data_IF_030087035299
#
_entry.id   IF_030087035299
#
_cell.length_a   1.000
_cell.length_b   1.000
_cell.length_c   1.000
_cell.angle_alpha   90.00
_cell.angle_beta   90.00
_cell.angle_gamma   90.00
#
_symmetry.space_group_name_H-M   'P 1'
#
loop_
_entity.id
_entity.type
_entity.pdbx_description
1 polymer ?
#
# COMPACT_ATOMS: atom_id res chain seq x y z
N UNK A 1 -24.14 38.67 -103.36
CA UNK A 1 -24.11 40.17 -103.94
C UNK A 1 -25.70 40.38 -104.93
N UNK A 2 -26.49 40.62 -104.90
CA UNK A 2 -27.94 40.72 -105.59
C UNK A 2 -28.78 39.76 -105.88
N UNK A 3 -30.06 39.96 -106.05
CA UNK A 3 -30.82 41.46 -105.57
C UNK A 3 -32.63 40.43 -106.20
N UNK A 4 -33.11 41.35 -105.64
CA UNK A 4 -34.73 40.91 -105.95
C UNK A 4 -35.15 40.64 -107.58
N UNK A 5 -36.32 39.57 -107.19
CA UNK A 5 -37.39 39.98 -108.29
C UNK A 5 -39.03 40.03 -107.91
N UNK A 6 -39.73 40.93 -108.02
CA UNK A 6 -40.78 41.10 -108.29
C UNK A 6 -41.13 42.21 -109.91
N UNK A 7 -41.85 42.12 -110.52
CA UNK A 7 -43.80 42.03 -109.58
C UNK A 7 -44.51 40.77 -111.13
N UNK A 8 -45.76 40.83 -111.25
CA UNK A 8 -46.75 41.63 -111.72
C UNK A 8 -47.86 41.52 -111.35
N UNK A 9 -49.07 41.96 -111.41
CA UNK A 9 -50.60 41.90 -111.31
C UNK A 9 -50.79 43.10 -111.98
N UNK A 10 -52.35 42.83 -112.41
CA UNK A 10 -53.37 43.33 -111.88
C UNK A 10 -54.81 42.29 -112.84
N UNK A 11 -55.76 42.68 -111.98
CA UNK A 11 -56.70 43.70 -111.09
C UNK A 11 -58.20 43.52 -110.80
N UNK A 12 -58.45 44.05 -109.86
CA UNK A 12 -59.60 44.74 -109.66
C UNK A 12 -61.28 43.99 -109.26
N UNK A 13 -61.77 43.78 -108.15
CA UNK A 13 -62.94 44.12 -107.84
C UNK A 13 -64.00 44.09 -108.47
N UNK A 14 -65.21 42.99 -107.46
CA UNK A 14 -66.44 43.27 -107.20
C UNK A 14 -66.97 42.71 -106.30
N UNK A 15 -68.03 43.16 -105.74
CA UNK A 15 -68.65 43.48 -104.52
C UNK A 15 -70.18 43.10 -103.82
N UNK A 16 -70.42 42.19 -103.19
CA UNK A 16 -72.19 42.01 -102.47
C UNK A 16 -72.78 40.73 -103.13
N UNK A 17 -73.02 39.83 -102.04
CA UNK A 17 -74.21 39.74 -101.18
C UNK A 17 -73.64 38.73 -100.28
N UNK A 18 -74.32 38.98 -99.01
CA UNK A 18 -73.88 38.25 -97.71
C UNK A 18 -75.36 37.37 -97.48
N UNK A 19 -74.97 35.96 -97.15
CA UNK A 19 -75.93 35.05 -96.37
C UNK A 19 -75.16 33.94 -95.52
N UNK A 20 -75.04 34.53 -94.37
CA UNK A 20 -75.29 33.39 -92.89
C UNK A 20 -74.37 32.10 -92.91
N UNK A 21 -73.33 32.02 -92.14
CA UNK A 21 -73.17 31.11 -91.33
C UNK A 21 -74.39 30.08 -91.20
N UNK A 22 -73.54 28.88 -91.03
CA UNK A 22 -73.99 27.94 -90.32
C UNK A 22 -72.70 26.59 -89.89
N UNK A 23 -72.17 26.93 -88.85
CA UNK A 23 -70.95 26.04 -87.90
C UNK A 23 -71.64 25.11 -87.72
N UNK A 24 -71.09 23.70 -88.42
CA UNK A 24 -71.29 22.76 -86.82
C UNK A 24 -69.66 22.62 -86.70
N UNK A 25 -69.88 22.52 -84.73
CA UNK A 25 -68.74 22.47 -84.10
C UNK A 25 -68.32 20.91 -84.32
N UNK A 26 -67.11 20.10 -84.28
CA UNK A 26 -67.19 18.84 -84.16
C UNK A 26 -66.78 18.82 -82.47
N UNK A 27 -67.22 18.67 -81.68
CA UNK A 27 -66.97 17.79 -80.73
C UNK A 27 -65.74 18.39 -79.56
N UNK A 28 -65.68 19.67 -79.12
CA UNK A 28 -64.51 20.04 -77.80
C UNK A 28 -64.55 19.00 -76.47
N UNK A 29 -65.73 18.22 -76.62
CA UNK A 29 -66.01 17.96 -75.30
C UNK A 29 -65.49 16.48 -74.66
N UNK A 30 -65.16 15.68 -76.24
CA UNK A 30 -64.09 14.47 -76.03
C UNK A 30 -62.75 14.74 -75.20
N UNK A 31 -62.18 15.75 -75.59
CA UNK A 31 -60.67 16.29 -75.23
C UNK A 31 -60.22 17.09 -73.93
N UNK A 32 -61.42 17.25 -73.05
CA UNK A 32 -61.74 17.25 -71.68
C UNK A 32 -62.17 16.54 -70.84
N UNK A 33 -62.04 15.32 -71.56
CA UNK A 33 -62.01 14.35 -70.10
C UNK A 33 -61.07 13.28 -69.54
N UNK A 34 -60.85 12.87 -68.38
CA UNK A 34 -60.28 12.10 -68.10
C UNK A 34 -60.29 10.66 -68.49
N UNK A 35 -59.30 10.51 -69.35
CA UNK A 35 -58.97 8.71 -69.56
C UNK A 35 -58.95 7.56 -68.13
N UNK A 36 -60.33 6.98 -68.47
CA UNK A 36 -60.61 5.73 -67.13
C UNK A 36 -58.77 4.80 -67.21
N UNK A 37 -58.45 4.70 -68.96
CA UNK A 37 -57.21 3.39 -69.25
C UNK A 37 -56.26 4.45 -68.30
N UNK A 38 -55.78 5.94 -68.62
CA UNK A 38 -54.96 6.99 -68.33
C UNK A 38 -54.93 6.48 -66.34
N UNK A 39 -56.13 6.91 -66.24
CA UNK A 39 -56.13 6.92 -64.53
C UNK A 39 -55.72 5.68 -63.59
N UNK A 40 -56.42 4.39 -64.47
CA UNK A 40 -55.91 2.88 -64.14
C UNK A 40 -54.42 2.62 -64.50
N UNK A 41 -53.61 2.93 -65.17
CA UNK A 41 -51.89 3.05 -65.74
C UNK A 41 -51.54 3.78 -64.67
N UNK A 42 -51.83 4.96 -64.21
CA UNK A 42 -51.77 6.36 -62.80
C UNK A 42 -51.57 5.19 -61.83
N UNK A 43 -52.66 4.82 -61.38
CA UNK A 43 -52.69 4.32 -60.46
C UNK A 43 -52.26 2.69 -59.89
N UNK A 44 -51.97 2.27 -60.82
CA UNK A 44 -51.15 1.15 -61.53
C UNK A 44 -49.45 1.31 -61.31
N UNK A 45 -49.04 2.48 -61.28
CA UNK A 45 -48.02 3.10 -61.40
C UNK A 45 -47.62 3.18 -59.76
N UNK A 46 -48.57 3.82 -59.29
CA UNK A 46 -48.85 4.34 -57.81
C UNK A 46 -48.76 3.05 -57.35
N UNK A 47 -49.40 2.31 -57.27
CA UNK A 47 -49.45 0.84 -56.81
C UNK A 47 -48.05 0.21 -56.55
N UNK A 48 -47.22 0.63 -57.78
CA UNK A 48 -46.03 -0.39 -57.99
C UNK A 48 -44.79 0.53 -56.81
N UNK A 49 -45.24 1.75 -56.28
CA UNK A 49 -44.42 2.50 -55.68
C UNK A 49 -43.44 3.93 -56.59
N UNK A 50 -44.23 3.94 -58.03
CA UNK A 50 -43.45 5.10 -58.93
C UNK A 50 -44.55 6.06 -58.47
N UNK A 51 -43.90 7.20 -57.58
CA UNK A 51 -44.31 8.29 -57.26
C UNK A 51 -43.96 9.57 -58.10
N UNK A 52 -43.29 9.10 -59.32
CA UNK A 52 -42.83 10.37 -60.19
C UNK A 52 -43.82 10.09 -61.46
N UNK A 53 -45.17 9.13 -61.73
CA UNK A 53 -46.64 9.68 -62.60
C UNK A 53 -47.20 10.83 -62.54
N UNK A 54 -47.38 11.22 -62.80
CA UNK A 54 -48.61 12.44 -63.59
C UNK A 54 -49.65 12.24 -64.42
N UNK A 55 -50.67 12.83 -63.65
CA UNK A 55 -52.06 12.55 -64.69
C UNK A 55 -51.96 14.46 -65.35
N UNK A 56 -52.26 14.28 -66.24
CA UNK A 56 -52.59 15.52 -67.38
C UNK A 56 -53.38 16.98 -66.53
N UNK A 57 -52.37 17.91 -66.85
CA UNK A 57 -52.46 19.10 -66.11
C UNK A 57 -53.50 20.22 -66.76
N UNK A 58 -53.70 19.61 -67.92
CA UNK A 58 -54.46 20.79 -68.74
C UNK A 58 -55.87 20.44 -68.69
N UNK A 59 -56.39 19.49 -68.05
CA UNK A 59 -57.48 19.07 -67.82
C UNK A 59 -58.18 20.03 -66.88
N UNK A 60 -59.59 20.51 -66.99
CA UNK A 60 -60.55 21.06 -66.62
C UNK A 60 -61.51 20.73 -65.57
N UNK A 61 -62.42 21.40 -65.32
CA UNK A 61 -63.52 20.81 -64.68
C UNK A 61 -62.83 19.84 -63.29
N UNK A 62 -64.09 19.07 -63.47
CA UNK A 62 -63.75 17.39 -62.38
C UNK A 62 -62.59 16.50 -62.56
N UNK A 63 -62.35 16.50 -63.51
CA UNK A 63 -61.19 15.63 -63.91
C UNK A 63 -59.61 15.91 -63.54
N UNK A 64 -60.38 17.34 -64.07
CA UNK A 64 -58.85 18.33 -63.80
C UNK A 64 -58.75 18.40 -62.42
N UNK A 65 -59.00 18.06 -61.26
CA UNK A 65 -59.43 18.30 -59.76
C UNK A 65 -58.90 17.40 -59.12
N UNK A 66 -59.43 16.17 -59.95
CA UNK A 66 -59.10 14.29 -60.21
C UNK A 66 -57.44 14.19 -60.70
N UNK A 67 -57.21 15.03 -61.36
CA UNK A 67 -55.36 14.94 -61.60
C UNK A 67 -54.88 15.42 -60.70
N UNK A 68 -54.61 17.07 -60.41
CA UNK A 68 -54.43 17.78 -59.74
C UNK A 68 -54.88 17.16 -58.34
N UNK A 69 -55.65 16.28 -57.87
CA UNK A 69 -55.41 15.70 -56.30
C UNK A 69 -54.93 14.43 -56.51
N UNK A 70 -54.46 13.58 -57.43
CA UNK A 70 -54.31 12.71 -57.68
C UNK A 70 -52.35 12.99 -57.13
N UNK A 71 -52.01 13.90 -58.92
CA UNK A 71 -50.44 14.87 -58.33
C UNK A 71 -49.74 14.89 -56.96
N UNK A 72 -50.73 16.02 -56.63
CA UNK A 72 -50.84 16.18 -55.04
C UNK A 72 -50.21 14.63 -54.23
N UNK A 73 -51.07 14.03 -54.27
CA UNK A 73 -51.35 12.73 -53.26
C UNK A 73 -49.84 11.95 -53.48
N UNK A 74 -49.16 11.87 -55.08
CA UNK A 74 -48.41 11.31 -55.41
C UNK A 74 -46.97 12.18 -54.74
N UNK A 75 -47.31 13.71 -55.16
CA UNK A 75 -46.03 14.12 -54.21
C UNK A 75 -45.74 14.32 -52.81
N UNK A 76 -47.15 14.00 -51.91
CA UNK A 76 -46.81 13.92 -50.94
C UNK A 76 -46.03 12.63 -50.52
N UNK A 77 -46.59 11.84 -51.20
CA UNK A 77 -46.07 10.03 -51.01
C UNK A 77 -44.78 9.95 -51.33
N UNK A 78 -43.83 11.16 -52.54
CA UNK A 78 -42.67 10.86 -52.95
C UNK A 78 -41.73 11.95 -51.55
N UNK A 79 -42.55 12.53 -50.97
CA UNK A 79 -41.68 13.05 -49.91
C UNK A 79 -41.65 12.60 -48.66
N UNK A 80 -42.76 11.87 -48.53
CA UNK A 80 -42.45 11.01 -47.50
C UNK A 80 -41.49 10.05 -47.56
N UNK A 81 -41.38 9.15 -48.83
CA UNK A 81 -40.41 7.98 -49.32
C UNK A 81 -38.98 8.48 -49.06
N UNK A 82 -38.84 9.82 -49.46
CA UNK A 82 -37.28 10.79 -49.36
C UNK A 82 -36.70 10.90 -48.24
N UNK A 83 -38.11 11.59 -47.13
CA UNK A 83 -37.62 11.93 -45.79
C UNK A 83 -37.07 10.44 -44.74
N UNK A 84 -37.77 9.32 -44.95
CA UNK A 84 -37.73 8.34 -44.35
C UNK A 84 -36.31 7.66 -45.19
N UNK A 85 -35.92 7.79 -46.24
CA UNK A 85 -34.65 7.33 -46.76
C UNK A 85 -33.46 8.62 -45.92
N UNK A 86 -34.00 9.75 -45.96
CA UNK A 86 -32.92 10.72 -45.19
C UNK A 86 -32.51 10.30 -43.81
N UNK A 87 -33.90 9.97 -43.20
CA UNK A 87 -34.20 9.69 -41.68
C UNK A 87 -33.00 8.21 -41.50
N UNK A 88 -33.15 6.94 -42.28
CA UNK A 88 -32.33 5.78 -42.13
C UNK A 88 -30.94 6.29 -42.08
N UNK A 89 -30.32 7.06 -42.97
CA UNK A 89 -29.05 7.66 -43.36
C UNK A 89 -28.80 8.26 -42.16
N UNK A 90 -29.30 9.56 -41.79
CA UNK A 90 -28.97 10.07 -40.58
C UNK A 90 -29.09 10.15 -39.25
N UNK A 91 -30.31 9.47 -39.24
CA UNK A 91 -30.47 8.72 -37.72
C UNK A 91 -30.34 7.28 -37.55
N UNK A 92 -30.30 6.33 -38.58
CA UNK A 92 -29.86 4.96 -38.74
C UNK A 92 -28.30 5.03 -38.49
N UNK A 93 -27.81 5.18 -39.86
CA UNK A 93 -26.13 4.95 -40.07
C UNK A 93 -24.79 6.30 -39.32
N UNK A 94 -25.63 7.34 -39.25
CA UNK A 94 -25.15 8.66 -38.83
C UNK A 94 -25.03 8.50 -37.40
N UNK A 95 -26.18 8.09 -37.35
CA UNK A 95 -26.21 7.89 -35.45
C UNK A 95 -27.07 9.63 -34.78
N UNK A 96 -27.01 10.01 -35.89
CA UNK A 96 -27.53 11.65 -35.11
C UNK A 96 -28.92 11.60 -34.93
N UNK A 97 -29.19 10.84 -33.85
CA UNK A 97 -30.58 10.75 -32.92
C UNK A 97 -31.31 12.15 -32.54
N UNK A 98 -30.68 13.18 -32.70
CA UNK A 98 -31.66 14.74 -32.74
C UNK A 98 -32.39 14.69 -33.54
N UNK A 99 -32.06 14.27 -34.74
CA UNK A 99 -32.68 14.73 -36.21
C UNK A 99 -34.35 14.17 -35.83
N UNK A 100 -34.99 14.69 -36.44
CA UNK A 100 -36.63 13.99 -36.55
C UNK A 100 -37.38 14.48 -38.27
N UNK A 101 -38.23 13.76 -37.96
CA UNK A 101 -39.25 13.64 -39.48
C UNK A 101 -39.41 14.62 -39.93
N UNK A 102 -39.94 15.55 -41.19
CA UNK A 102 -40.97 16.60 -41.16
C UNK A 102 -41.30 16.46 -43.08
N UNK A 103 -42.03 16.46 -43.14
CA UNK A 103 -42.65 16.74 -44.04
C UNK A 103 -43.61 18.21 -44.39
N UNK A 104 -43.32 19.38 -44.02
CA UNK A 104 -43.60 20.45 -43.94
C UNK A 104 -45.14 20.51 -43.10
N UNK A 105 -45.78 21.53 -43.73
CA UNK A 105 -47.35 21.78 -43.28
C UNK A 105 -48.35 20.66 -43.93
N UNK A 106 -48.04 19.63 -42.76
CA UNK A 106 -49.32 18.46 -43.57
C UNK A 106 -50.13 18.51 -42.22
N UNK A 107 -51.49 17.77 -42.19
CA UNK A 107 -52.35 17.40 -41.77
C UNK A 107 -53.27 16.08 -41.66
N UNK A 108 -54.14 15.98 -40.60
CA UNK A 108 -54.80 14.46 -40.33
C UNK A 108 -53.88 13.96 -40.26
N UNK A 109 -53.57 12.40 -41.01
CA UNK A 109 -53.27 11.05 -41.10
C UNK A 109 -51.73 11.34 -41.31
N UNK A 110 -51.31 12.06 -42.35
CA UNK A 110 -49.63 12.46 -42.62
C UNK A 110 -49.10 13.01 -41.01
N UNK A 111 -49.69 14.23 -40.81
CA UNK A 111 -49.15 14.22 -39.68
C UNK A 111 -49.10 13.60 -38.31
N UNK A 112 -49.70 12.68 -37.90
CA UNK A 112 -50.32 11.44 -37.15
C UNK A 112 -48.76 11.00 -37.61
N UNK A 113 -48.76 10.22 -39.05
CA UNK A 113 -47.53 9.55 -39.45
C UNK A 113 -46.17 10.13 -39.07
N UNK A 114 -45.53 11.43 -39.13
CA UNK A 114 -44.41 11.71 -38.99
C UNK A 114 -44.61 12.08 -37.29
N UNK A 115 -45.46 12.04 -36.76
CA UNK A 115 -45.40 12.20 -35.21
C UNK A 115 -44.90 10.91 -34.98
N UNK A 116 -46.16 10.16 -35.06
CA UNK A 116 -45.39 8.64 -34.78
C UNK A 116 -44.07 8.24 -35.08
N UNK A 117 -43.39 8.48 -36.14
CA UNK A 117 -42.05 8.45 -36.92
C UNK A 117 -40.96 8.85 -35.82
N UNK A 118 -41.66 10.35 -35.12
CA UNK A 118 -40.85 11.17 -34.32
C UNK A 118 -40.40 10.59 -33.08
N UNK A 119 -41.83 9.85 -32.52
CA UNK A 119 -42.01 9.25 -31.09
C UNK A 119 -41.26 7.99 -31.29
N UNK A 120 -41.22 6.85 -32.33
CA UNK A 120 -40.30 5.83 -32.10
C UNK A 120 -38.66 6.38 -32.11
N UNK A 121 -38.45 7.46 -32.68
CA UNK A 121 -36.98 8.39 -32.84
C UNK A 121 -36.70 8.52 -31.19
N UNK A 122 -37.55 8.98 -30.70
CA UNK A 122 -37.57 9.52 -29.08
C UNK A 122 -37.50 8.22 -28.52
N UNK A 123 -38.28 7.08 -28.82
CA UNK A 123 -38.08 6.23 -27.64
C UNK A 123 -36.61 5.38 -27.57
N UNK A 124 -36.31 5.39 -28.91
CA UNK A 124 -35.22 4.61 -28.92
C UNK A 124 -34.25 5.28 -28.81
N UNK A 125 -34.00 6.75 -29.25
CA UNK A 125 -32.59 7.88 -28.90
C UNK A 125 -33.22 8.26 -27.12
N UNK A 126 -33.31 8.65 -26.53
CA UNK A 126 -33.18 8.66 -25.00
C UNK A 126 -32.42 7.43 -24.42
N UNK A 127 -32.86 6.24 -24.22
CA UNK A 127 -32.07 5.36 -23.79
C UNK A 127 -30.60 5.08 -23.37
N UNK A 128 -30.33 5.39 -25.26
CA UNK A 128 -28.94 5.79 -25.80
C UNK A 128 -28.35 6.64 -25.56
N UNK A 129 -28.90 8.15 -25.14
CA UNK A 129 -28.66 9.24 -24.73
C UNK A 129 -28.01 9.14 -23.10
N UNK A 130 -28.81 8.18 -22.49
CA UNK A 130 -28.83 7.96 -21.07
C UNK A 130 -27.73 7.58 -20.75
N UNK A 131 -27.40 6.25 -21.45
CA UNK A 131 -26.04 5.36 -21.33
C UNK A 131 -25.53 5.84 -21.46
N UNK A 132 -24.82 6.72 -22.39
CA UNK A 132 -23.63 7.73 -23.03
C UNK A 132 -23.45 8.40 -21.55
N UNK A 133 -24.55 9.08 -20.51
CA UNK A 133 -24.58 9.84 -19.90
C UNK A 133 -23.89 9.29 -18.78
N UNK A 134 -23.88 8.45 -18.33
CA UNK A 134 -23.92 7.31 -17.12
C UNK A 134 -22.53 7.04 -17.35
N UNK A 135 -22.23 6.62 -18.36
CA UNK A 135 -20.70 5.85 -18.98
C UNK A 135 -20.03 7.34 -18.99
N UNK A 136 -20.05 8.35 -19.38
CA UNK A 136 -19.35 9.52 -19.68
C UNK A 136 -19.13 9.72 -17.60
N UNK A 137 -20.48 9.83 -16.72
CA UNK A 137 -20.16 10.19 -15.17
C UNK A 137 -18.89 8.84 -14.71
N UNK A 138 -18.88 7.69 -15.06
CA UNK A 138 -18.14 6.53 -14.87
C UNK A 138 -16.67 6.89 -15.09
N UNK A 139 -16.53 7.48 -16.48
CA UNK A 139 -15.22 7.91 -17.25
C UNK A 139 -14.64 8.93 -16.22
N UNK A 140 -15.70 9.49 -16.12
CA UNK A 140 -15.13 11.05 -15.06
C UNK A 140 -14.86 10.28 -13.16
N UNK A 141 -14.73 9.15 -12.86
CA UNK A 141 -14.92 8.60 -11.60
C UNK A 141 -16.08 8.89 -10.85
N UNK A 142 -17.30 9.42 -11.88
CA UNK A 142 -18.61 9.58 -10.71
C UNK A 142 -19.47 8.11 -10.79
N UNK A 143 -19.23 7.08 -10.20
CA UNK A 143 -19.95 6.53 -9.47
C UNK A 143 -21.25 6.24 -8.83
N UNK A 144 -22.31 7.85 -8.62
CA UNK A 144 -22.92 7.72 -8.25
C UNK A 144 -24.55 8.04 -8.92
N UNK A 145 -23.89 7.85 -10.26
CA UNK A 145 -24.82 8.39 -11.42
C UNK A 145 -25.15 6.83 -11.99
N UNK A 146 -26.78 6.49 -11.93
CA UNK A 146 -27.21 5.53 -12.44
C UNK A 146 -28.52 5.81 -13.76
N UNK A 147 -28.42 5.02 -14.45
CA UNK A 147 -30.04 4.76 -15.20
C UNK A 147 -31.06 4.36 -14.60
N UNK A 148 -32.06 5.41 -14.81
CA UNK A 148 -33.34 6.03 -14.92
C UNK A 148 -33.75 4.24 -14.97
N UNK A 149 -34.79 3.67 -13.88
CA UNK A 149 -35.83 2.48 -14.17
C UNK A 149 -37.37 2.84 -14.92
N UNK A 150 -37.21 4.04 -14.46
CA UNK A 150 -38.59 4.30 -15.35
C UNK A 150 -38.80 5.53 -16.02
N UNK A 151 -39.61 5.77 -16.86
CA UNK A 151 -39.94 7.00 -17.38
C UNK A 151 -41.08 7.61 -17.48
N UNK A 152 -41.91 8.86 -17.34
CA UNK A 152 -42.32 9.63 -17.12
C UNK A 152 -43.83 8.45 -16.19
N UNK A 153 -43.30 8.37 -15.47
CA UNK A 153 -44.16 7.31 -13.87
C UNK A 153 -44.35 5.90 -14.94
N UNK A 154 -44.10 5.41 -15.47
CA UNK A 154 -44.35 3.87 -16.32
C UNK A 154 -42.62 3.25 -16.24
N UNK A 155 -42.81 1.89 -15.61
CA UNK A 155 -41.15 1.20 -15.70
C UNK A 155 -40.93 1.14 -17.18
N UNK A 156 -39.42 0.72 -17.39
CA UNK A 156 -39.09 0.86 -18.29
C UNK A 156 -39.55 -0.91 -19.00
N UNK A 157 -39.20 -1.44 -19.78
CA UNK A 157 -39.49 -2.41 -20.33
C UNK A 157 -38.57 -3.40 -21.44
N UNK A 158 -38.55 -4.32 -21.68
CA UNK A 158 -38.25 -4.78 -22.46
C UNK A 158 -36.37 -4.86 -22.64
N UNK A 159 -35.84 -4.74 -23.84
CA UNK A 159 -34.43 -4.90 -24.02
C UNK A 159 -34.00 -3.22 -23.06
N UNK A 160 -35.08 -2.08 -23.36
CA UNK A 160 -34.53 -1.17 -22.25
C UNK A 160 -34.20 -1.04 -20.80
N UNK A 161 -35.47 -1.57 -20.53
CA UNK A 161 -35.29 -2.20 -18.36
C UNK A 161 -33.69 -3.08 -18.93
N UNK A 162 -33.56 -4.18 -19.52
CA UNK A 162 -32.69 -4.96 -19.34
C UNK A 162 -31.26 -4.18 -19.32
N UNK A 163 -30.88 -3.00 -19.91
CA UNK A 163 -29.88 -2.50 -20.35
C UNK A 163 -29.42 -1.39 -19.46
N UNK A 164 -30.95 -0.67 -18.98
CA UNK A 164 -30.93 -0.20 -16.90
C UNK A 164 -30.32 -1.09 -16.27
N UNK A 165 -30.91 -2.24 -16.16
CA UNK A 165 -30.32 -2.66 -15.33
C UNK A 165 -29.08 -3.19 -15.12
N UNK A 166 -28.40 -3.92 -16.39
CA UNK A 166 -26.91 -4.00 -16.40
C UNK A 166 -26.17 -2.86 -16.56
N UNK A 167 -26.21 -1.83 -16.75
CA UNK A 167 -25.53 -0.85 -16.61
C UNK A 167 -25.75 -0.18 -15.28
N UNK A 168 -26.45 -0.02 -14.55
CA UNK A 168 -26.92 0.16 -12.98
C UNK A 168 -25.94 -1.33 -12.13
N UNK A 169 -25.61 -2.71 -12.26
CA UNK A 169 -25.28 -3.21 -11.78
C UNK A 169 -23.47 -3.36 -12.01
N UNK A 170 -23.34 -3.20 -13.30
CA UNK A 170 -21.94 -2.52 -13.45
C UNK A 170 -21.46 -1.28 -12.68
N UNK A 171 -22.11 -0.23 -12.36
CA UNK A 171 -21.88 1.15 -11.68
C UNK A 171 -21.76 0.76 -10.32
N UNK A 172 -22.54 0.16 -9.85
CA UNK A 172 -22.96 -1.00 -8.55
C UNK A 172 -21.33 -1.45 -8.20
N UNK A 173 -21.46 -2.59 -9.01
CA UNK A 173 -19.32 -3.04 -8.68
C UNK A 173 -19.03 -2.29 -8.61
N UNK A 174 -18.47 -1.68 -9.40
CA UNK A 174 -17.63 -0.31 -9.54
C UNK A 174 -17.65 0.75 -8.13
N UNK A 175 -18.45 0.84 -8.02
CA UNK A 175 -18.97 1.63 -6.38
C UNK A 175 -18.66 0.66 -5.57
N UNK A 176 -18.98 -0.32 -5.25
CA UNK A 176 -18.35 -1.19 -4.05
C UNK A 176 -17.24 -1.37 -4.40
N UNK A 177 -16.61 -1.99 -5.18
CA UNK A 177 -15.10 -2.41 -5.34
C UNK A 177 -14.01 -0.65 -4.72
N UNK A 178 -14.73 0.18 -5.22
CA UNK A 178 -14.03 1.40 -5.28
C UNK A 178 -13.95 1.69 -3.95
N UNK A 179 -15.07 1.35 -3.02
CA UNK A 179 -15.20 1.89 -1.35
C UNK A 179 -14.43 1.01 -0.73
N UNK A 180 -14.74 -0.58 -1.11
CA UNK A 180 -13.58 -1.60 -0.27
C UNK A 180 -12.26 -1.38 -0.58
N UNK A 181 -11.84 -0.61 -2.02
CA UNK A 181 -10.67 -0.56 -1.76
C UNK A 181 -9.91 0.40 -0.96
N UNK A 182 -10.49 1.75 -1.01
CA UNK A 182 -10.50 2.57 -0.01
C UNK A 182 -10.58 2.46 1.02
N UNK A 183 -11.36 1.86 1.58
CA UNK A 183 -11.74 1.04 3.01
C UNK A 183 -10.54 0.53 3.26
N UNK A 184 -9.53 -0.45 2.62
CA UNK A 184 -8.92 -1.35 3.33
C UNK A 184 -7.57 -0.68 3.19
N UNK A 185 -7.20 -0.10 2.15
CA UNK A 185 -6.03 0.86 2.02
C UNK A 185 -5.81 1.71 3.33
N UNK A 186 -6.95 2.60 3.84
CA UNK A 186 -7.29 3.24 5.03
C UNK A 186 -7.06 2.33 6.40
N UNK A 187 -7.74 1.49 6.09
CA UNK A 187 -7.37 0.43 7.48
C UNK A 187 -6.50 -0.19 7.73
N UNK A 188 -5.62 -0.76 6.40
CA UNK A 188 -4.68 -1.70 6.88
C UNK A 188 -3.08 -0.50 6.45
N UNK A 189 -3.15 0.44 5.48
CA UNK A 189 -1.98 1.31 5.05
C UNK A 189 -2.09 2.86 5.95
N UNK A 190 -3.04 3.10 6.47
CA UNK A 190 -3.19 4.25 7.00
C UNK A 190 -3.00 4.47 8.84
N UNK A 191 -4.40 3.66 9.01
CA UNK A 191 -4.87 3.25 10.54
C UNK A 191 -3.93 2.15 11.03
N UNK A 192 -3.10 1.28 10.43
CA UNK A 192 -2.31 0.44 11.22
C UNK A 192 -3.50 -1.01 11.42
N UNK A 193 -4.46 -1.34 11.65
CA UNK A 193 -5.21 -2.08 11.80
C UNK A 193 -5.36 -2.94 10.89
N UNK A 194 -4.74 -3.88 10.96
CA UNK A 194 -4.10 -4.80 10.70
C UNK A 194 -4.77 -6.69 10.33
N UNK A 195 -5.45 -6.86 9.26
CA UNK A 195 -6.49 -7.95 9.15
C UNK A 195 -7.57 -7.73 8.12
N UNK A 196 -7.51 -5.90 7.57
CA UNK A 196 -8.48 -6.15 6.75
C UNK A 196 -8.68 -6.51 5.42
N UNK A 197 -9.91 -6.83 4.65
CA UNK A 197 -10.16 -7.35 3.97
C UNK A 197 -11.38 -6.80 3.07
N UNK A 198 -11.38 -6.52 1.54
CA UNK A 198 -12.20 -5.90 0.93
C UNK A 198 -13.08 -7.39 0.63
N UNK A 199 -14.34 -7.26 0.78
CA UNK A 199 -15.37 -8.49 0.50
C UNK A 199 -16.28 -7.37 -0.57
N UNK A 200 -16.24 -7.46 -1.46
CA UNK A 200 -17.13 -6.63 -2.86
C UNK A 200 -18.13 -8.22 -3.27
N UNK A 201 -19.41 -7.39 -2.83
CA UNK A 201 -20.36 -8.73 -3.56
C UNK A 201 -21.13 -8.87 -5.04
N UNK A 202 -20.76 -10.10 -4.84
CA UNK A 202 -21.18 -10.40 -6.72
C UNK A 202 -19.88 -10.36 -7.24
N UNK A 203 -19.02 -10.05 -6.87
CA UNK A 203 -17.68 -9.91 -7.56
C UNK A 203 -17.23 -11.59 -8.51
N UNK A 204 -16.99 -10.87 -9.46
CA UNK A 204 -16.80 -12.72 -10.66
C UNK A 204 -16.14 -12.39 -11.70
N UNK A 205 -15.12 -13.04 -12.03
CA UNK A 205 -14.12 -13.15 -12.85
C UNK A 205 -13.11 -11.55 -13.15
N UNK A 206 -12.51 -10.53 -13.44
CA UNK A 206 -11.70 -10.08 -13.45
C UNK A 206 -12.34 -9.13 -11.87
N UNK A 207 -12.74 -9.07 -11.24
CA UNK A 207 -13.64 -8.96 -10.03
C UNK A 207 -13.02 -9.27 -8.64
N UNK A 208 -13.25 -10.83 -9.16
CA UNK A 208 -12.87 -11.03 -7.64
C UNK A 208 -11.14 -11.64 -7.72
N UNK A 209 -10.83 -11.54 -8.83
CA UNK A 209 -9.00 -11.23 -8.92
C UNK A 209 -8.79 -10.22 -8.65
N UNK A 210 -9.19 -9.15 -9.19
CA UNK A 210 -8.59 -7.78 -8.01
C UNK A 210 -8.57 -7.98 -6.72
N UNK A 211 -10.12 -8.16 -6.18
CA UNK A 211 -10.55 -8.17 -4.70
C UNK A 211 -9.45 -9.15 -4.39
N UNK A 212 -9.09 -10.52 -4.67
CA UNK A 212 -8.10 -11.28 -4.00
C UNK A 212 -6.89 -10.81 -4.32
N UNK A 213 -6.80 -10.25 -5.00
CA UNK A 213 -5.41 -9.76 -5.08
C UNK A 213 -4.85 -8.65 -4.23
N UNK A 214 -5.87 -7.69 -3.07
CA UNK A 214 -5.88 -7.14 -2.99
C UNK A 214 -5.54 -7.17 -1.36
N UNK A 215 -6.62 -8.17 -0.85
CA UNK A 215 -6.89 -9.24 0.21
C UNK A 215 -5.11 -10.29 0.53
N UNK A 216 -4.68 -10.46 -0.81
CA UNK A 216 -3.32 -11.55 -0.69
C UNK A 216 -2.45 -9.78 0.03
N UNK A 217 -2.23 -8.96 -0.78
CA UNK A 217 -1.90 -7.86 -0.40
C UNK A 217 -2.10 -7.46 1.32
N UNK A 218 -3.01 -7.11 1.44
CA UNK A 218 -3.28 -6.85 2.91
C UNK A 218 -2.75 -7.81 4.10
N UNK A 219 -3.09 -9.27 3.85
CA UNK A 219 -3.20 -10.51 4.52
C UNK A 219 -1.21 -11.01 4.38
N UNK A 220 -0.60 -10.28 3.77
CA UNK A 220 0.71 -10.47 3.53
C UNK A 220 1.54 -9.41 4.27
N UNK A 221 1.20 -8.02 3.88
CA UNK A 221 1.42 -6.98 5.09
C UNK A 221 1.20 -6.82 6.69
N UNK A 222 -0.42 -7.15 6.94
CA UNK A 222 -0.87 -8.05 8.08
C UNK A 222 0.28 -9.11 8.93
N UNK A 223 0.36 -10.28 8.12
CA UNK A 223 1.39 -10.99 9.05
C UNK A 223 2.71 -10.45 9.17
N UNK A 224 3.19 -9.87 8.11
CA UNK A 224 4.42 -9.74 8.46
C UNK A 224 4.95 -8.24 9.10
N UNK A 225 4.30 -7.25 9.77
CA UNK A 225 4.17 -6.13 10.52
C UNK A 225 4.01 -6.50 11.92
N UNK A 226 2.65 -8.13 11.91
CA UNK A 226 1.85 -8.49 13.19
C UNK A 226 3.63 -9.16 13.84
N UNK A 227 4.03 -10.17 12.73
CA UNK A 227 5.01 -11.01 13.51
C UNK A 227 6.83 -10.31 14.17
N UNK A 228 6.88 -8.63 13.31
CA UNK A 228 7.62 -8.37 13.42
C UNK A 228 7.61 -7.66 15.11
N UNK A 229 6.02 -6.95 15.12
CA UNK A 229 5.49 -6.88 16.21
C UNK A 229 5.49 -7.67 17.68
N UNK A 230 5.52 -8.97 17.27
CA UNK A 230 5.86 -10.05 18.25
C UNK A 230 6.82 -10.00 18.56
N UNK A 231 7.58 -10.02 17.97
CA UNK A 231 9.27 -10.71 18.27
C UNK A 231 9.70 -9.07 19.02
N UNK A 232 9.17 -8.33 18.30
CA UNK A 232 9.92 -6.94 19.43
C UNK A 232 9.71 -6.59 20.74
N UNK A 233 7.95 -7.44 20.71
CA UNK A 233 7.19 -7.08 21.91
C UNK A 233 8.17 -8.11 23.22
N UNK A 234 8.47 -9.21 22.79
CA UNK A 234 9.19 -10.39 23.60
C UNK A 234 10.81 -10.15 23.69
N UNK A 235 11.44 -9.30 23.13
CA UNK A 235 12.60 -8.87 23.03
C UNK A 235 12.33 -7.27 24.23
N UNK A 236 11.32 -6.93 24.02
CA UNK A 236 11.26 -5.87 25.44
C UNK A 236 10.94 -6.20 26.44
N UNK A 237 10.17 -7.36 26.43
CA UNK A 237 10.21 -8.21 27.59
C UNK A 237 11.15 -9.28 28.12
N UNK A 238 11.99 -9.55 27.60
CA UNK A 238 13.78 -10.20 27.44
C UNK A 238 13.21 -10.91 27.66
N UNK A 239 12.48 -12.06 26.02
CA UNK A 239 12.45 -13.23 25.70
C UNK A 239 13.52 -12.85 24.11
N UNK A 240 14.62 -12.97 24.97
CA UNK A 240 15.36 -13.16 23.29
C UNK A 240 15.36 -14.08 22.46
N UNK A 241 14.79 -15.68 22.78
CA UNK A 241 14.76 -16.84 21.85
C UNK A 241 13.35 -16.66 21.06
N UNK A 242 12.85 -15.92 20.69
CA UNK A 242 11.86 -15.46 19.53
C UNK A 242 12.69 -15.09 18.10
N UNK A 243 11.95 -15.35 17.12
CA UNK A 243 12.96 -14.75 15.46
C UNK A 243 11.28 -14.32 14.98
N UNK A 244 11.99 -13.39 13.79
CA UNK A 244 10.79 -13.13 13.13
C UNK A 244 11.08 -14.29 11.95
N UNK A 245 10.04 -15.14 11.57
CA UNK A 245 10.29 -16.93 10.65
C UNK A 245 9.53 -17.05 9.52
N UNK A 246 8.62 -15.73 9.31
CA UNK A 246 7.98 -15.75 8.15
C UNK A 246 8.77 -15.66 7.12
N UNK A 247 8.12 -15.81 5.95
CA UNK A 247 8.84 -15.77 4.40
C UNK A 247 8.58 -14.32 4.14
N UNK A 248 9.60 -13.76 3.53
CA UNK A 248 9.55 -12.11 2.98
C UNK A 248 10.83 -12.09 2.21
N UNK A 249 10.31 -10.84 1.37
CA UNK A 249 10.99 -10.35 0.24
C UNK A 249 11.35 -8.90 0.23
N UNK A 250 12.33 -8.68 -0.48
CA UNK A 250 12.90 -6.91 -0.74
C UNK A 250 12.71 -6.26 0.92
N UNK A 251 12.35 -5.44 0.85
CA UNK A 251 12.96 -4.22 2.24
C UNK A 251 12.36 -5.05 3.29
N UNK A 252 11.12 -5.93 3.39
CA UNK A 252 10.98 -6.67 4.59
C UNK A 252 11.65 -7.60 4.91
N UNK A 253 12.46 -8.14 3.97
CA UNK A 253 13.38 -9.32 4.66
C UNK A 253 15.18 -8.42 5.04
N UNK A 254 14.99 -7.17 4.91
CA UNK A 254 16.25 -6.17 5.30
C UNK A 254 15.69 -6.29 6.79
N UNK A 255 14.33 -5.71 6.68
CA UNK A 255 14.01 -5.50 8.08
C UNK A 255 14.02 -6.78 8.93
N UNK A 256 13.57 -8.05 8.24
CA UNK A 256 13.48 -8.91 9.29
C UNK A 256 14.84 -9.33 9.70
N UNK A 257 15.71 -9.35 8.83
CA UNK A 257 17.22 -9.50 8.62
C UNK A 257 18.03 -9.37 9.87
N UNK A 258 17.99 -7.81 10.04
CA UNK A 258 17.93 -6.60 11.15
C UNK A 258 17.71 -6.79 12.37
N UNK A 259 16.12 -7.09 12.30
CA UNK A 259 15.47 -7.43 13.55
C UNK A 259 16.27 -8.56 14.25
N UNK A 260 16.33 -10.03 13.36
CA UNK A 260 16.76 -11.00 13.97
C UNK A 260 18.44 -11.30 14.61
N UNK A 261 19.34 -10.30 13.56
CA UNK A 261 20.81 -9.83 13.68
C UNK A 261 20.37 -9.09 15.31
N UNK A 262 19.92 -8.41 15.34
CA UNK A 262 19.92 -7.96 16.64
C UNK A 262 19.62 -8.40 17.91
N UNK A 263 18.74 -9.70 17.77
CA UNK A 263 18.32 -10.34 18.71
C UNK A 263 19.31 -11.59 18.95
N UNK A 264 20.14 -11.97 17.90
CA UNK A 264 21.39 -12.40 18.01
C UNK A 264 22.12 -12.19 18.80
N UNK A 265 22.39 -10.66 18.33
CA UNK A 265 23.63 -9.96 19.19
C UNK A 265 23.31 -9.96 20.99
N UNK A 266 21.91 -9.34 21.27
CA UNK A 266 21.42 -9.58 22.03
C UNK A 266 21.72 -10.89 23.11
N UNK A 267 20.77 -11.94 22.53
CA UNK A 267 20.84 -13.23 23.05
C UNK A 267 22.47 -13.36 23.64
N UNK A 268 23.72 -13.56 22.32
CA UNK A 268 24.63 -13.52 22.85
C UNK A 268 25.35 -12.64 24.13
N UNK A 269 25.17 -11.39 23.41
CA UNK A 269 25.92 -11.12 24.97
C UNK A 269 25.00 -11.06 26.61
N UNK A 270 23.63 -11.77 26.35
CA UNK A 270 23.34 -11.45 27.72
C UNK A 270 23.88 -13.27 28.42
N UNK A 271 24.17 -13.93 27.59
CA UNK A 271 24.25 -15.45 27.95
C UNK A 271 25.58 -15.51 28.43
N UNK A 272 26.93 -14.29 27.14
CA UNK A 272 28.41 -14.47 27.67
C UNK A 272 28.25 -12.98 29.22
N UNK A 273 27.42 -12.23 29.41
CA UNK A 273 27.95 -11.17 30.40
C UNK A 273 27.38 -12.38 31.95
N UNK A 274 26.59 -12.96 31.65
CA UNK A 274 25.84 -14.23 32.78
C UNK A 274 26.66 -15.15 32.75
N UNK A 275 27.59 -15.59 32.18
CA UNK A 275 28.65 -16.83 32.04
C UNK A 275 29.59 -15.79 32.81
N UNK A 276 30.22 -14.68 32.37
CA UNK A 276 31.45 -14.09 33.37
C UNK A 276 31.21 -13.53 34.82
N UNK A 277 29.75 -13.27 34.84
CA UNK A 277 29.42 -12.85 36.13
C UNK A 277 29.41 -14.18 37.11
N UNK A 278 29.50 -15.26 36.68
CA UNK A 278 29.18 -16.74 37.42
C UNK A 278 30.80 -16.54 37.64
N UNK A 279 31.46 -16.78 36.37
CA UNK A 279 32.64 -17.59 36.55
C UNK A 279 33.54 -16.92 37.72
N UNK A 280 33.73 -15.04 37.04
CA UNK A 280 34.61 -14.53 37.94
C UNK A 280 33.91 -13.76 39.51
N UNK A 281 32.40 -13.47 39.34
CA UNK A 281 32.20 -13.11 40.07
C UNK A 281 31.62 -14.50 41.43
N UNK A 282 31.02 -15.63 40.95
CA UNK A 282 30.63 -16.71 42.18
C UNK A 282 31.45 -17.80 42.15
N UNK A 283 32.23 -18.00 40.81
CA UNK A 283 32.95 -19.35 41.22
C UNK A 283 33.85 -19.53 41.47
N UNK A 284 34.62 -17.96 41.24
CA UNK A 284 36.20 -17.01 41.26
C UNK A 284 37.27 -17.93 40.84
N UNK A 285 36.65 -18.53 39.25
CA UNK A 285 37.57 -18.70 38.22
C UNK A 285 38.13 -17.47 37.34
N UNK A 286 39.02 -16.94 37.97
CA UNK A 286 39.70 -15.23 37.21
C UNK A 286 40.33 -15.65 36.01
N UNK A 287 39.86 -14.30 35.03
CA UNK A 287 40.34 -14.55 33.66
C UNK A 287 39.60 -14.69 32.87
N UNK A 288 37.86 -14.90 33.04
CA UNK A 288 37.15 -15.10 32.41
C UNK A 288 36.38 -13.80 31.93
N UNK A 289 36.19 -14.11 30.24
CA UNK A 289 36.19 -12.48 29.58
C UNK A 289 35.26 -13.06 28.86
N UNK A 290 34.06 -11.89 28.31
CA UNK A 290 32.65 -11.97 27.34
C UNK A 290 33.33 -12.21 26.03
N UNK A 291 33.34 -12.97 25.07
CA UNK A 291 33.19 -12.77 23.35
C UNK A 291 32.07 -12.87 22.91
N UNK A 292 31.66 -11.51 22.82
CA UNK A 292 30.33 -11.46 21.71
C UNK A 292 30.60 -10.95 20.37
N UNK A 293 30.05 -12.22 19.42
CA UNK A 293 30.53 -11.76 18.24
C UNK A 293 29.92 -10.83 17.22
N UNK A 294 30.45 -10.14 16.18
CA UNK A 294 29.48 -9.09 15.52
C UNK A 294 29.12 -7.92 15.84
N UNK A 295 29.39 -7.51 17.27
CA UNK A 295 29.16 -6.31 18.19
C UNK A 295 30.00 -5.25 17.58
N UNK A 296 29.54 -4.60 17.44
CA UNK A 296 30.03 -2.78 16.96
C UNK A 296 29.31 -1.87 18.08
N UNK A 297 29.63 -0.49 17.79
CA UNK A 297 29.42 0.53 18.77
C UNK A 297 29.21 0.07 19.91
N UNK A 298 27.96 0.68 20.91
CA UNK A 298 27.75 0.57 22.02
C UNK A 298 27.88 -1.00 23.05
N UNK A 299 27.25 -1.75 21.75
CA UNK A 299 27.35 -3.12 22.22
C UNK A 299 28.68 -3.66 22.40
N UNK A 300 30.00 -3.28 21.82
CA UNK A 300 31.15 -3.36 21.74
C UNK A 300 31.76 -2.99 23.12
N UNK A 301 31.24 -1.42 23.19
CA UNK A 301 31.48 -0.85 24.82
C UNK A 301 31.00 -1.37 25.39
N UNK A 302 30.23 -2.10 25.86
CA UNK A 302 29.26 -2.62 27.00
C UNK A 302 30.41 -4.25 27.45
N UNK A 303 30.74 -4.95 26.42
CA UNK A 303 31.59 -5.98 26.23
C UNK A 303 32.80 -5.55 26.89
N UNK A 304 33.63 -4.51 26.21
CA UNK A 304 34.64 -4.02 26.31
C UNK A 304 34.70 -4.16 28.33
N UNK A 305 34.09 -3.19 28.76
CA UNK A 305 33.32 -2.72 29.86
C UNK A 305 33.27 -3.49 30.45
N UNK A 306 32.76 -4.76 30.50
CA UNK A 306 32.82 -6.54 31.41
C UNK A 306 34.10 -6.94 31.29
N UNK A 307 34.63 -6.74 30.73
CA UNK A 307 35.81 -7.37 30.06
C UNK A 307 37.12 -6.96 30.97
N UNK A 308 36.98 -5.32 31.19
CA UNK A 308 38.18 -4.59 31.96
C UNK A 308 37.38 -4.63 33.54
N UNK A 309 36.12 -4.84 33.99
CA UNK A 309 36.32 -5.15 34.94
C UNK A 309 36.57 -6.38 35.35
N UNK A 310 36.23 -7.83 35.15
CA UNK A 310 36.58 -9.13 35.02
C UNK A 310 38.23 -8.97 35.29
N UNK A 311 38.53 -8.46 34.13
CA UNK A 311 40.27 -8.12 34.69
C UNK A 311 40.90 -7.64 35.84
N UNK A 312 40.00 -6.72 35.90
CA UNK A 312 40.81 -5.89 37.13
C UNK A 312 40.14 -6.70 38.33
N UNK A 313 39.56 -7.52 38.94
CA UNK A 313 38.90 -8.33 39.71
C UNK A 313 39.87 -9.26 39.64
N UNK A 314 40.07 -9.59 38.92
CA UNK A 314 41.04 -11.22 38.64
C UNK A 314 42.58 -10.61 39.07
N UNK A 315 42.95 -9.39 38.16
CA UNK A 315 44.34 -9.09 38.75
C UNK A 315 44.91 -8.69 40.10
N UNK A 316 43.19 -7.91 40.77
CA UNK A 316 43.55 -7.48 42.15
C UNK A 316 43.61 -9.20 43.43
N UNK A 317 42.63 -10.16 42.84
CA UNK A 317 42.59 -11.39 43.82
C UNK A 317 43.65 -12.00 43.23
N UNK A 318 44.40 -12.25 42.40
CA UNK A 318 44.89 -12.96 42.26
C UNK A 318 46.87 -12.38 42.54
N UNK A 319 46.78 -11.20 42.74
CA UNK A 319 48.12 -10.89 43.97
C UNK A 319 48.00 -10.75 45.04
N UNK A 320 46.74 -10.45 45.23
CA UNK A 320 46.27 -10.94 47.14
C UNK A 320 46.46 -12.42 47.55
N UNK A 321 46.19 -13.11 46.50
CA UNK A 321 46.61 -14.58 46.98
C UNK A 321 48.36 -15.09 46.65
N UNK A 322 48.52 -14.52 45.93
CA UNK A 322 49.97 -14.62 45.85
C UNK A 322 51.05 -13.89 46.94
N UNK A 323 50.52 -13.08 47.58
CA UNK A 323 51.12 -12.39 48.68
C UNK A 323 50.85 -13.21 49.72
N UNK A 324 49.41 -13.54 50.29
CA UNK A 324 48.97 -14.06 51.33
C UNK A 324 49.71 -15.92 50.95
N UNK A 325 50.03 -16.26 49.75
CA UNK A 325 51.12 -17.49 49.86
C UNK A 325 52.00 -17.56 50.69
N UNK A 326 52.72 -16.29 49.69
CA UNK A 326 54.01 -16.07 50.27
C UNK A 326 54.39 -15.98 51.80
N UNK A 327 53.45 -15.21 52.22
CA UNK A 327 53.33 -15.05 53.54
C UNK A 327 53.45 -16.58 54.28
N UNK A 328 52.40 -17.32 53.91
CA UNK A 328 51.92 -18.34 54.49
C UNK A 328 53.29 -19.55 54.71
N UNK A 329 54.12 -19.30 53.33
CA UNK A 329 54.95 -20.04 53.21
C UNK A 329 56.72 -19.40 54.09
N UNK A 330 56.07 -18.22 54.49
CA UNK A 330 57.44 -17.65 54.79
C UNK A 330 58.25 -16.63 54.74
N UNK A 331 58.04 -16.61 52.93
CA UNK A 331 58.04 -15.04 52.03
C UNK A 331 57.84 -14.28 52.08
N UNK A 332 58.14 -13.35 53.23
CA UNK A 332 57.97 -12.41 54.21
C UNK A 332 58.51 -10.87 53.52
N UNK A 333 59.06 -11.28 51.99
CA UNK A 333 59.53 -9.70 51.29
C UNK A 333 58.84 -9.58 50.28
N UNK A 334 57.32 -10.13 49.72
CA UNK A 334 56.49 -9.95 48.97
C UNK A 334 55.31 -8.76 49.49
N UNK A 335 55.17 -8.12 48.77
CA UNK A 335 53.79 -7.07 49.05
C UNK A 335 53.31 -7.07 48.13
N UNK A 336 51.98 -6.78 48.41
CA UNK A 336 51.10 -6.34 47.03
C UNK A 336 51.56 -4.82 46.63
N UNK A 337 51.73 -5.30 45.09
CA UNK A 337 52.33 -3.59 44.25
C UNK A 337 51.52 -3.23 43.20
N UNK A 338 50.17 -3.78 42.94
CA UNK A 338 49.32 -3.50 42.11
C UNK A 338 48.64 -2.31 42.56
N UNK A 339 47.85 -1.25 40.92
CA UNK A 339 47.73 -0.23 41.84
C UNK A 339 46.17 -0.45 41.78
N UNK A 340 45.65 -0.02 43.08
CA UNK A 340 44.32 -0.55 43.27
C UNK A 340 43.22 1.21 44.54
N UNK A 341 41.92 0.87 44.14
CA UNK A 341 41.26 2.11 44.76
C UNK A 341 40.35 1.53 45.67
N UNK A 342 39.07 2.25 46.20
CA UNK A 342 38.43 2.30 47.21
C UNK A 342 38.99 0.85 48.52
N UNK A 343 37.57 0.39 48.34
CA UNK A 343 37.90 -1.02 49.49
C UNK A 343 39.20 -2.11 49.51
N UNK A 344 39.46 -1.96 47.76
CA UNK A 344 40.84 -2.93 47.70
C UNK A 344 41.94 -2.39 48.19
N UNK A 345 42.30 -1.40 48.16
CA UNK A 345 43.33 -0.11 48.29
C UNK A 345 43.19 -0.13 50.11
N UNK A 346 42.31 -0.39 50.74
CA UNK A 346 42.07 -1.06 52.08
C UNK A 346 42.79 -2.28 52.57
N UNK A 347 41.91 -2.98 51.98
CA UNK A 347 42.56 -4.02 51.87
C UNK A 347 43.80 -4.44 51.71
N UNK A 348 44.56 -3.97 50.72
CA UNK A 348 45.88 -4.27 50.03
C UNK A 348 47.13 -2.97 51.35
N UNK A 349 46.65 -2.42 51.90
CA UNK A 349 47.55 -1.50 52.96
C UNK A 349 47.21 -2.29 54.24
N UNK A 350 45.92 -3.02 54.75
CA UNK A 350 45.78 -4.03 55.62
C UNK A 350 46.78 -5.21 55.52
N UNK A 351 46.83 -5.85 54.29
CA UNK A 351 47.85 -6.47 54.64
C UNK A 351 49.42 -6.84 54.03
N UNK A 352 49.59 -5.85 53.79
CA UNK A 352 51.16 -5.19 53.82
C UNK A 352 51.31 -4.77 54.69
N UNK A 353 50.28 -4.33 55.60
CA UNK A 353 50.88 -3.51 57.58
C UNK A 353 51.28 -4.92 58.06
N UNK A 354 50.16 -6.42 57.89
CA UNK A 354 50.58 -7.29 58.34
C UNK A 354 51.50 -7.94 57.88
N UNK A 355 51.96 -8.01 56.57
CA UNK A 355 53.92 -8.53 55.70
C UNK A 355 54.54 -7.77 56.39
N UNK A 356 54.26 -6.52 56.70
CA UNK A 356 55.47 -5.33 58.05
C UNK A 356 55.51 -6.17 59.36
N UNK A 357 54.47 -6.03 59.76
CA UNK A 357 54.52 -6.35 61.36
C UNK A 357 55.08 -8.08 61.20
N UNK A 358 54.70 -8.88 60.74
CA UNK A 358 55.50 -10.49 60.46
C UNK A 358 56.61 -10.23 60.56
N UNK A 359 57.57 -9.45 59.44
CA UNK A 359 58.84 -9.38 59.12
C UNK A 359 59.72 -9.16 60.13
N UNK A 360 59.26 -7.96 61.12
CA UNK A 360 59.71 -7.03 62.08
C UNK A 360 59.70 -8.05 62.97
N UNK A 361 58.35 -8.95 63.47
CA UNK A 361 58.87 -9.79 64.69
C UNK A 361 59.76 -11.00 64.20
N UNK A 362 59.60 -11.62 62.81
CA UNK A 362 60.54 -13.02 62.59
C UNK A 362 61.83 -11.93 62.76
N UNK A 363 62.23 -10.84 62.22
CA UNK A 363 63.54 -10.67 62.34
C UNK A 363 64.20 -10.16 64.01
N UNK A 364 62.94 -10.06 64.57
CA UNK A 364 63.62 -9.50 66.22
C UNK A 364 63.51 -10.72 66.89
N UNK A 365 62.29 -11.93 66.89
CA UNK A 365 62.81 -12.99 67.47
C UNK A 365 64.10 -13.97 66.52
N UNK A 366 64.37 -13.84 65.49
CA UNK A 366 65.52 -14.73 65.14
C UNK A 366 66.94 -13.96 65.98
N UNK A 367 66.87 -12.60 65.96
CA UNK A 367 67.79 -11.41 66.78
C UNK A 367 67.91 -12.09 68.07
N UNK A 368 66.67 -12.29 68.80
CA UNK A 368 67.20 -12.33 70.18
C UNK A 368 67.27 -13.30 70.54
N UNK A 369 66.92 -14.61 69.47
CA UNK A 369 67.37 -16.33 69.95
C UNK A 369 68.63 -16.46 69.63
N UNK A 370 69.45 -15.21 68.74
CA UNK A 370 70.33 -15.29 68.25
C UNK A 370 71.97 -14.76 69.34
N UNK A 371 70.78 -13.49 70.00
CA UNK A 371 71.90 -13.02 70.64
C UNK A 371 71.86 -13.78 72.26
N UNK A 372 71.29 -13.67 72.25
CA UNK A 372 70.59 -14.50 74.08
C UNK A 372 71.13 -16.05 73.86
N UNK A 373 70.67 -16.73 73.05
CA UNK A 373 70.65 -18.29 73.19
C UNK A 373 72.23 -18.69 72.33
N UNK A 374 72.80 -18.16 71.27
CA UNK A 374 73.87 -18.63 71.04
C UNK A 374 75.12 -17.71 71.10
N UNK A 375 75.03 -16.34 70.75
CA UNK A 375 76.10 -15.54 71.71
C UNK A 375 76.27 -15.16 73.08
N UNK A 376 75.08 -15.60 73.94
CA UNK A 376 75.48 -15.17 74.70
C UNK A 376 75.37 -14.07 75.74
N UNK A 377 74.70 -13.52 74.89
CA UNK A 377 74.43 -11.65 75.79
C UNK A 377 73.50 -11.73 75.62
N UNK A 378 73.24 -12.04 77.38
CA UNK A 378 72.31 -11.70 78.25
C UNK A 378 71.55 -10.70 78.20
N UNK A 379 70.45 -10.75 78.69
CA UNK A 379 69.32 -9.36 78.35
C UNK A 379 68.72 -9.25 77.21
N UNK A 380 69.43 -9.62 76.13
CA UNK A 380 68.50 -8.90 75.24
C UNK A 380 67.15 -9.42 74.88
N UNK A 381 66.34 -7.88 74.37
CA UNK A 381 65.10 -8.02 74.46
C UNK A 381 64.14 -7.64 72.96
N UNK A 382 63.38 -8.85 72.45
CA UNK A 382 62.21 -8.02 71.32
C UNK A 382 61.57 -6.83 71.80
N UNK A 383 61.88 -6.20 70.22
CA UNK A 383 60.60 -4.54 70.28
C UNK A 383 59.87 -4.42 69.20
N UNK A 384 59.01 -5.35 68.71
CA UNK A 384 58.12 -4.90 67.83
C UNK A 384 57.69 -3.85 67.51
N UNK A 385 57.74 -2.91 66.80
CA UNK A 385 56.80 -1.93 66.70
C UNK A 385 55.46 -2.46 65.63
N UNK A 386 54.63 -1.53 66.73
CA UNK A 386 53.50 -1.45 66.33
C UNK A 386 52.73 -2.89 66.97
N UNK A 387 53.28 -3.73 66.92
CA UNK A 387 53.02 -5.47 67.99
C UNK A 387 51.54 -4.83 69.41
N UNK A 388 50.35 -5.19 68.54
CA UNK A 388 49.18 -5.05 69.33
C UNK A 388 48.46 -6.78 69.51
N UNK A 389 47.36 -6.71 70.47
CA UNK A 389 46.90 -8.13 70.44
C UNK A 389 47.67 -9.52 70.40
N UNK A 390 47.26 -10.08 70.34
CA UNK A 390 48.29 -11.81 70.02
C UNK A 390 49.73 -11.30 69.60
N UNK A 391 49.98 -9.81 68.83
CA UNK A 391 51.65 -10.33 68.37
C UNK A 391 52.02 -9.23 69.85
N UNK A 392 51.83 -8.34 70.75
CA UNK A 392 52.71 -7.78 71.15
C UNK A 392 52.49 -8.75 72.83
N UNK A 393 51.93 -9.91 73.03
CA UNK A 393 51.78 -11.22 73.39
C UNK A 393 53.02 -12.06 73.47
N UNK A 394 53.09 -12.10 72.33
CA UNK A 394 53.89 -13.05 71.21
C UNK A 394 55.83 -12.93 71.71
N UNK A 395 55.58 -10.96 71.53
CA UNK A 395 56.76 -10.77 71.72
C UNK A 395 57.17 -10.62 73.26
N UNK A 396 56.19 -10.56 74.32
CA UNK A 396 56.55 -10.06 75.60
C UNK A 396 56.60 -11.74 76.29
N UNK A 397 56.28 -12.75 75.39
CA UNK A 397 56.11 -14.43 75.48
C UNK A 397 57.94 -14.46 75.53
N UNK A 398 58.71 -14.05 74.56
CA UNK A 398 59.90 -14.17 73.95
C UNK A 398 60.60 -13.15 74.44
N UNK A 399 60.38 -11.96 75.33
CA UNK A 399 61.14 -11.23 76.18
C UNK A 399 60.98 -11.87 77.49
N UNK A 400 60.14 -12.89 78.23
CA UNK A 400 60.35 -13.66 79.17
C UNK A 400 61.25 -14.96 79.15
N UNK A 401 61.21 -15.33 77.81
CA UNK A 401 61.97 -16.77 77.94
C UNK A 401 63.24 -16.06 77.27
N UNK A 402 63.65 -14.92 76.89
CA UNK A 402 65.19 -14.27 77.30
C UNK A 402 65.62 -13.87 78.57
N UNK A 403 64.52 -13.57 79.32
CA UNK A 403 64.62 -12.82 80.72
C UNK A 403 64.72 -14.20 81.34
N UNK A 404 64.67 -15.34 81.30
CA UNK A 404 64.57 -16.54 82.23
C UNK A 404 65.59 -17.21 82.08
N UNK A 405 66.19 -17.36 80.60
CA UNK A 405 67.62 -17.71 79.97
C UNK A 405 68.77 -16.94 80.77
N UNK A 406 68.23 -15.59 80.55
CA UNK A 406 69.49 -14.74 81.32
C UNK A 406 69.73 -15.03 82.54
N UNK A 407 68.50 -15.07 83.40
CA UNK A 407 68.60 -15.36 84.78
C UNK A 407 69.20 -16.29 85.12
N UNK A 408 68.78 -17.76 84.56
CA UNK A 408 69.31 -19.04 84.53
C UNK A 408 70.68 -18.90 84.14
N UNK A 409 71.10 -18.88 83.18
CA UNK A 409 72.83 -18.84 82.87
C UNK A 409 73.62 -17.76 84.30
N UNK A 410 72.94 -16.47 84.33
CA UNK A 410 74.10 -15.83 85.47
C UNK A 410 73.85 -16.92 86.67
N UNK A 411 72.61 -17.18 87.43
CA UNK A 411 72.71 -17.58 88.03
C UNK A 411 74.02 -18.90 88.21
N UNK A 412 74.11 -19.79 87.13
CA UNK A 412 74.81 -21.04 87.21
C UNK A 412 76.28 -20.60 86.99
N UNK A 413 76.67 -19.37 86.44
CA UNK A 413 77.94 -18.56 86.45
C UNK A 413 78.28 -18.18 88.31
N UNK A 414 77.26 -17.98 88.90
CA UNK A 414 77.64 -17.49 90.69
C UNK A 414 78.18 -18.61 91.17
N UNK A 415 77.40 -20.02 90.83
CA UNK A 415 77.81 -21.44 91.34
C UNK A 415 78.90 -22.12 91.07
N UNK A 416 79.85 -22.00 89.64
CA UNK A 416 80.58 -22.17 89.14
C UNK A 416 81.58 -21.33 89.37
#
# INVERSE_FOLDING_TARGET
>A
MTSAAVPDSPARRGRRTASRSSSNVVSTDAAQQLDRKELLAALRAFKRGDFSIRLPAHLTGLDGKIADTFNDVLEMNHALASELDRLARVVGAEGRIAQRASLGQVRGGWAASVAAVNELIEDLARPTRETARVLGAVARGDLSQTMALEHEGHPLQGEFLRTATIVNTMVDQLSSFASEVTRVAREVGTEGKLGGQAEVKGAAGTWKDLTDNVNLMARNLTAQVRNIAEVTTAVANGDLTKKITVDVKGEILDLKDTVNTMVDQLSSFAAEVTRVAREVGTEGKLGGQAVVRGISGTWKDLTDNVNLMASNLTGQVRNIAAVTTAVANGDLTKKITVDVKGEILELKNTINVMVDQLSSFASEVTRVAREVGTEGKLGGQAEVKGAAGTWRDLTDNVNLMAGNLTAQVRNIAEVT
#
